data_IF_664331094648
#
_entry.id   IF_664331094648
#
_cell.length_a   1.000
_cell.length_b   1.000
_cell.length_c   1.000
_cell.angle_alpha   90.00
_cell.angle_beta   90.00
_cell.angle_gamma   90.00
#
_symmetry.space_group_name_H-M   'P 1'
#
loop_
_entity.id
_entity.type
_entity.pdbx_description
1 polymer ?
#
# COMPACT_ATOMS: atom_id res chain seq x y z
N UNK A 1 -15.90 -27.93 -6.63
CA UNK A 1 -15.08 -27.13 -6.52
C UNK A 1 -14.98 -25.46 -6.00
N UNK A 2 -13.86 -24.94 -5.66
CA UNK A 2 -13.94 -23.56 -5.08
C UNK A 2 -12.57 -23.08 -5.19
N UNK A 3 -11.71 -22.02 -5.51
CA UNK A 3 -11.00 -20.97 -5.35
C UNK A 3 -10.46 -20.30 -5.05
N UNK A 4 -10.00 -18.90 -4.97
CA UNK A 4 -9.50 -17.54 -5.35
C UNK A 4 -8.23 -17.73 -6.28
N UNK A 5 -8.03 -16.02 -6.98
CA UNK A 5 -6.84 -15.70 -7.25
C UNK A 5 -6.81 -14.58 -6.36
N UNK A 6 -5.23 -14.46 -6.03
CA UNK A 6 -5.36 -13.43 -4.94
C UNK A 6 -6.30 -13.20 -3.54
N UNK A 7 -6.66 -13.74 -3.23
CA UNK A 7 -7.36 -14.38 -1.61
C UNK A 7 -8.15 -15.61 -1.36
N UNK A 8 -9.05 -15.96 -0.63
CA UNK A 8 -9.46 -17.11 -0.22
C UNK A 8 -11.09 -17.13 -0.39
N UNK A 9 -11.69 -18.33 -0.30
CA UNK A 9 -13.29 -18.61 -0.84
C UNK A 9 -13.25 -19.83 0.25
N UNK A 10 -14.20 -19.51 0.96
CA UNK A 10 -15.17 -20.37 1.91
C UNK A 10 -16.54 -20.33 1.03
N UNK A 11 -17.11 -22.00 1.34
CA UNK A 11 -18.73 -21.94 0.89
C UNK A 11 -19.35 -22.78 2.16
N UNK A 12 -20.80 -22.21 1.71
CA UNK A 12 -21.55 -22.60 2.93
C UNK A 12 -23.07 -23.10 1.92
N UNK A 13 -23.56 -24.06 2.32
CA UNK A 13 -25.19 -24.22 1.83
C UNK A 13 -26.10 -23.49 2.86
N UNK A 14 -27.53 -23.72 2.13
CA UNK A 14 -28.75 -22.63 2.39
C UNK A 14 -28.89 -23.17 4.21
N UNK A 15 -28.36 -24.22 4.89
CA UNK A 15 -28.65 -24.08 6.35
C UNK A 15 -27.76 -23.77 6.89
N UNK A 16 -26.26 -23.24 6.50
CA UNK A 16 -25.26 -22.55 7.16
C UNK A 16 -24.18 -23.98 7.34
N UNK A 17 -24.29 -24.69 6.74
CA UNK A 17 -23.17 -25.93 6.64
C UNK A 17 -22.01 -25.29 5.69
N UNK A 18 -20.68 -24.94 6.67
CA UNK A 18 -19.71 -24.79 6.02
C UNK A 18 -19.03 -25.78 5.39
N UNK A 19 -18.37 -25.64 4.47
CA UNK A 19 -17.87 -26.82 3.88
C UNK A 19 -16.28 -26.34 3.75
N UNK A 20 -14.78 -27.40 4.58
CA UNK A 20 -13.96 -27.30 4.62
C UNK A 20 -13.44 -27.77 3.45
N UNK A 21 -12.06 -27.20 3.37
CA UNK A 21 -11.40 -27.24 1.79
C UNK A 21 -11.95 -26.50 0.33
N UNK A 22 -11.71 -27.17 -0.66
CA UNK A 22 -11.96 -26.79 -1.52
C UNK A 22 -12.54 -27.75 -2.79
N UNK A 23 -13.22 -28.66 -2.29
CA UNK A 23 -14.87 -29.34 -3.16
C UNK A 23 -15.45 -29.91 -1.47
N UNK A 24 -16.47 -30.10 -2.72
CA UNK A 24 -17.85 -30.91 -1.72
C UNK A 24 -18.60 -31.16 -2.98
N UNK A 25 -19.36 -32.64 -2.30
CA UNK A 25 -20.56 -33.22 -2.87
C UNK A 25 -21.62 -32.79 -2.85
N UNK A 26 -22.36 -31.89 -3.68
CA UNK A 26 -23.41 -31.28 -3.81
C UNK A 26 -24.26 -31.57 -4.64
N UNK A 27 -25.90 -31.93 -3.90
CA UNK A 27 -27.18 -32.53 -4.46
C UNK A 27 -26.99 -31.40 -5.45
N UNK A 28 -27.53 -32.24 -6.97
CA UNK A 28 -28.13 -31.20 -7.45
C UNK A 28 -29.39 -30.17 -7.05
N UNK A 29 -29.74 -29.02 -7.49
CA UNK A 29 -31.13 -28.11 -7.13
C UNK A 29 -30.69 -27.67 -6.01
N UNK A 30 -29.63 -27.69 -5.11
CA UNK A 30 -28.98 -26.54 -3.83
C UNK A 30 -28.01 -25.63 -4.48
N UNK A 31 -28.15 -24.39 -3.47
CA UNK A 31 -27.70 -23.68 -3.61
C UNK A 31 -26.89 -23.31 -2.32
N UNK A 32 -25.68 -23.01 -2.94
CA UNK A 32 -24.46 -22.80 -2.50
C UNK A 32 -23.91 -21.12 -2.19
N UNK A 33 -23.63 -20.87 -1.50
CA UNK A 33 -23.20 -19.50 -0.99
C UNK A 33 -21.51 -19.29 -1.01
N UNK A 34 -20.62 -18.29 -1.67
CA UNK A 34 -19.35 -18.41 -1.36
C UNK A 34 -18.99 -17.06 -1.05
N UNK A 35 -18.00 -17.05 -0.27
CA UNK A 35 -17.60 -15.85 0.48
C UNK A 35 -16.31 -15.80 0.44
N UNK A 36 -15.80 -14.41 -0.35
CA UNK A 36 -13.96 -14.44 -0.91
C UNK A 36 -13.26 -13.43 -0.02
N UNK A 37 -12.82 -13.89 0.81
CA UNK A 37 -11.85 -12.68 1.78
C UNK A 37 -10.39 -12.22 0.06
N UNK A 38 -10.42 -11.22 -0.16
CA UNK A 38 -9.30 -10.90 -1.29
C UNK A 38 -8.05 -10.42 -0.11
N UNK A 39 -6.96 -11.01 -0.81
CA UNK A 39 -6.04 -10.20 0.12
C UNK A 39 -5.75 -8.46 0.65
N UNK A 40 -4.77 -8.34 0.95
CA UNK A 40 -4.35 -6.74 1.33
C UNK A 40 -4.70 -6.01 0.06
N UNK A 41 -5.18 -4.96 0.06
CA UNK A 41 -4.94 -4.22 -1.02
C UNK A 41 -5.58 -4.87 -2.37
N UNK A 42 -6.70 -5.67 -2.35
CA UNK A 42 -7.48 -6.50 -3.04
C UNK A 42 -8.92 -6.13 -3.22
N UNK A 43 -9.46 -6.27 -4.02
CA UNK A 43 -10.76 -6.95 -3.99
C UNK A 43 -11.46 -7.47 -4.95
N UNK A 44 -12.35 -8.13 -5.26
CA UNK A 44 -13.13 -9.19 -6.24
C UNK A 44 -13.77 -8.50 -7.48
N UNK A 45 -12.94 -8.80 -8.17
CA UNK A 45 -13.39 -8.08 -10.02
C UNK A 45 -14.14 -8.45 -10.24
N UNK A 46 -14.64 -10.51 -10.53
CA UNK A 46 -15.40 -10.97 -11.27
C UNK A 46 -15.14 -12.42 -10.42
N UNK A 47 -16.89 -13.16 -10.64
CA UNK A 47 -16.67 -14.68 -10.22
C UNK A 47 -16.80 -15.12 -11.28
N UNK A 48 -16.62 -16.46 -11.55
CA UNK A 48 -16.29 -17.84 -12.30
C UNK A 48 -17.14 -19.03 -12.57
N UNK A 49 -17.59 -19.30 -13.05
CA UNK A 49 -18.31 -20.54 -13.17
C UNK A 49 -17.35 -21.43 -14.20
N UNK A 50 -16.95 -22.30 -14.35
CA UNK A 50 -16.37 -23.38 -15.19
C UNK A 50 -15.55 -22.11 -15.78
N UNK A 51 -14.63 -21.32 -15.63
CA UNK A 51 -13.82 -20.49 -16.75
C UNK A 51 -15.01 -19.17 -17.24
N UNK A 52 -15.77 -19.48 -16.76
CA UNK A 52 -16.70 -17.95 -17.44
C UNK A 52 -16.78 -17.18 -16.29
N UNK A 53 -16.82 -16.27 -16.98
CA UNK A 53 -17.18 -14.67 -16.31
C UNK A 53 -18.19 -14.77 -16.26
N UNK A 54 -18.90 -14.69 -14.47
CA UNK A 54 -20.29 -14.68 -14.32
C UNK A 54 -20.51 -12.50 -13.93
N UNK A 55 -21.59 -12.38 -15.34
CA UNK A 55 -22.16 -10.77 -15.68
C UNK A 55 -22.41 -10.49 -14.19
N UNK A 56 -22.10 -9.09 -13.83
CA UNK A 56 -22.42 -8.30 -12.61
C UNK A 56 -22.12 -8.81 -11.04
N UNK A 57 -21.24 -9.98 -10.93
CA UNK A 57 -21.20 -10.34 -9.75
C UNK A 57 -19.67 -10.13 -9.78
N UNK A 58 -19.57 -8.90 -8.58
CA UNK A 58 -17.72 -8.63 -8.07
C UNK A 58 -18.03 -8.11 -6.64
N UNK A 59 -19.18 -8.57 -6.23
CA UNK A 59 -19.24 -8.55 -4.38
C UNK A 59 -18.45 -9.71 -3.89
N UNK A 60 -18.04 -9.73 -2.40
CA UNK A 60 -17.58 -10.19 -1.91
C UNK A 60 -17.83 -12.02 -1.71
N UNK A 61 -19.68 -11.71 -1.96
CA UNK A 61 -20.02 -12.65 -1.68
C UNK A 61 -20.91 -13.39 -3.37
N UNK A 62 -21.03 -14.71 -3.57
CA UNK A 62 -21.66 -15.28 -5.02
C UNK A 62 -22.45 -16.81 -4.45
N UNK A 63 -23.83 -16.37 -5.06
CA UNK A 63 -24.37 -17.41 -4.91
C UNK A 63 -24.64 -18.36 -6.08
N UNK A 64 -24.37 -19.42 -5.94
CA UNK A 64 -24.68 -20.28 -7.32
C UNK A 64 -25.53 -21.65 -6.96
N UNK A 65 -26.66 -21.60 -7.74
CA UNK A 65 -27.19 -22.69 -7.63
C UNK A 65 -27.08 -23.71 -8.50
N UNK A 66 -26.67 -24.81 -8.13
CA UNK A 66 -26.33 -26.17 -8.99
C UNK A 66 -27.05 -26.60 -9.42
N UNK A 67 -27.41 -27.06 -10.89
CA UNK A 67 -28.39 -27.06 -11.54
C UNK A 67 -28.80 -28.69 -10.92
N UNK A 68 -30.42 -29.02 -10.92
CA UNK A 68 -31.12 -29.83 -10.99
C UNK A 68 -31.42 -30.82 -12.44
N UNK A 69 -31.28 -31.58 -12.86
CA UNK A 69 -31.38 -32.80 -13.86
C UNK A 69 -29.72 -33.56 -14.38
N UNK A 70 -28.59 -32.41 -14.34
CA UNK A 70 -28.10 -33.54 -14.12
C UNK A 70 -27.97 -34.78 -13.88
N UNK A 71 -28.29 -35.80 -14.73
CA UNK A 71 -28.61 -37.52 -15.01
C UNK A 71 -27.52 -38.15 -13.99
N UNK A 72 -28.24 -38.89 -12.97
CA UNK A 72 -27.04 -39.76 -12.68
C UNK A 72 -26.17 -40.70 -13.71
N UNK A 73 -25.66 -40.36 -14.15
CA UNK A 73 -24.53 -41.04 -15.00
C UNK A 73 -23.41 -40.62 -14.41
N UNK A 74 -22.58 -41.84 -14.45
CA UNK A 74 -21.24 -41.98 -13.85
C UNK A 74 -20.33 -40.71 -13.62
N UNK A 75 -20.63 -40.01 -14.38
CA UNK A 75 -19.68 -38.63 -15.00
C UNK A 75 -20.48 -37.32 -14.09
N UNK A 76 -20.17 -37.63 -12.48
CA UNK A 76 -20.17 -36.29 -11.94
C UNK A 76 -20.09 -34.71 -12.29
N UNK A 77 -21.48 -34.28 -12.63
CA UNK A 77 -21.15 -33.00 -13.26
C UNK A 77 -20.23 -32.48 -12.27
N UNK A 78 -19.13 -31.82 -12.98
CA UNK A 78 -18.17 -30.69 -11.67
C UNK A 78 -18.02 -29.20 -12.00
N UNK A 79 -18.64 -27.98 -10.86
CA UNK A 79 -18.54 -27.46 -11.67
C UNK A 79 -17.50 -26.67 -10.20
N UNK A 80 -16.72 -26.00 -10.96
CA UNK A 80 -15.70 -24.73 -10.33
C UNK A 80 -16.15 -23.29 -10.19
N UNK A 81 -15.87 -22.91 -9.06
CA UNK A 81 -16.41 -21.82 -9.00
C UNK A 81 -15.18 -20.80 -8.38
N UNK A 82 -14.88 -19.65 -8.76
CA UNK A 82 -13.14 -18.89 -8.61
C UNK A 82 -13.81 -17.80 -8.54
N UNK A 83 -13.14 -16.86 -7.44
CA UNK A 83 -13.46 -15.74 -6.85
C UNK A 83 -12.43 -14.81 -8.19
N UNK A 84 -12.18 -14.11 -9.06
CA UNK A 84 -11.04 -13.44 -9.15
C UNK A 84 -10.59 -12.40 -8.09
N UNK A 85 -10.05 -11.83 -7.88
CA UNK A 85 -9.29 -10.75 -7.28
C UNK A 85 -8.31 -9.92 -7.88
N UNK A 86 -8.45 -8.94 -7.96
CA UNK A 86 -7.03 -7.62 -8.30
C UNK A 86 -6.88 -6.63 -7.85
N UNK A 87 -5.75 -5.76 -7.84
CA UNK A 87 -5.61 -4.53 -7.34
C UNK A 87 -6.57 -3.72 -7.16
N UNK A 88 -7.06 -3.59 -5.78
CA UNK A 88 -7.69 -2.08 -5.57
C UNK A 88 -6.94 -1.15 -5.69
N UNK A 89 -7.49 -0.02 -6.10
CA UNK A 89 -7.14 1.44 -6.34
C UNK A 89 -7.33 2.65 -5.01
N UNK A 90 -6.31 2.80 -4.28
CA UNK A 90 -6.35 4.02 -3.01
C UNK A 90 -5.74 5.26 -4.24
N UNK A 91 -6.70 6.27 -3.29
CA UNK A 91 -5.50 7.84 -3.31
C UNK A 91 -4.42 7.78 -2.33
N UNK A 92 -3.07 8.71 -3.15
CA UNK A 92 -2.24 8.91 -2.53
C UNK A 92 -1.86 10.30 -2.58
N UNK A 93 -2.02 10.42 -1.33
CA UNK A 93 -1.97 12.18 -1.22
C UNK A 93 -0.34 12.70 -0.79
N UNK A 94 0.27 13.65 -0.98
CA UNK A 94 1.02 14.41 -0.20
C UNK A 94 1.25 15.75 -0.66
N UNK A 95 1.60 16.46 0.46
CA UNK A 95 1.46 17.89 0.47
C UNK A 95 3.11 18.38 0.10
N UNK A 96 3.38 19.60 -0.56
CA UNK A 96 4.62 20.42 -0.84
C UNK A 96 5.34 20.61 0.25
N UNK A 97 6.58 20.36 0.99
CA UNK A 97 7.08 20.94 1.94
C UNK A 97 7.63 22.62 1.62
N UNK A 98 7.67 22.98 2.30
CA UNK A 98 7.71 24.99 2.47
C UNK A 98 9.12 24.90 1.91
N UNK A 99 9.96 24.08 2.32
CA UNK A 99 11.60 24.30 1.85
C UNK A 99 11.69 23.95 1.36
N UNK A 100 11.41 23.30 -0.05
CA UNK A 100 11.71 22.06 -1.13
C UNK A 100 10.65 21.72 -2.09
N UNK A 101 11.19 21.16 -2.65
CA UNK A 101 9.94 20.27 -3.58
C UNK A 101 9.94 18.74 -3.43
N UNK A 102 8.33 18.23 -3.28
CA UNK A 102 8.30 16.84 -3.34
C UNK A 102 7.85 16.43 -4.66
N UNK A 103 8.24 14.97 -4.84
CA UNK A 103 7.50 14.49 -5.82
C UNK A 103 7.82 12.54 -5.72
N UNK A 104 6.53 12.50 -6.23
CA UNK A 104 5.99 10.97 -6.18
C UNK A 104 6.47 10.13 -7.48
N UNK A 105 6.76 8.96 -7.77
CA UNK A 105 7.16 8.04 -9.01
C UNK A 105 6.75 6.52 -8.27
N UNK A 106 5.50 6.18 -9.37
CA UNK A 106 5.07 4.78 -9.24
C UNK A 106 6.30 3.68 -10.32
N UNK A 107 5.77 2.73 -10.67
CA UNK A 107 6.00 1.44 -11.50
C UNK A 107 5.90 2.54 -13.33
N UNK A 108 4.78 2.92 -12.93
CA UNK A 108 4.28 3.73 -14.68
C UNK A 108 4.93 5.18 -15.06
N UNK A 109 5.63 5.75 -14.00
CA UNK A 109 5.97 6.79 -13.89
C UNK A 109 5.58 8.13 -12.64
N UNK A 110 5.63 9.16 -13.10
CA UNK A 110 4.97 10.19 -11.76
C UNK A 110 3.70 10.20 -12.07
N UNK A 111 3.39 10.38 -9.93
CA UNK A 111 2.53 10.16 -9.33
C UNK A 111 1.65 11.39 -8.94
N UNK A 112 0.84 12.51 -9.42
CA UNK A 112 0.69 13.57 -8.99
C UNK A 112 -0.05 13.20 -7.47
N UNK A 113 0.08 14.02 -6.52
CA UNK A 113 -1.10 14.44 -5.06
C UNK A 113 -2.43 14.15 -5.27
N UNK A 114 -3.24 12.96 -5.07
CA UNK A 114 -4.75 12.98 -5.18
C UNK A 114 -4.86 11.99 -5.99
N UNK A 115 -4.04 11.25 -7.06
CA UNK A 115 -4.12 10.31 -7.84
C UNK A 115 -4.70 8.81 -7.69
N UNK A 116 -5.22 8.00 -8.28
CA UNK A 116 -5.99 7.32 -7.70
C UNK A 116 -4.73 6.01 -8.21
N UNK A 117 -3.80 5.15 -7.06
CA UNK A 117 -2.95 4.44 -7.68
C UNK A 117 -3.18 2.87 -7.70
N UNK A 118 -2.50 1.93 -7.55
CA UNK A 118 -2.98 0.34 -7.61
C UNK A 118 -2.39 -0.01 -5.73
N UNK A 119 -2.95 -0.26 -5.48
CA UNK A 119 -2.63 -1.26 -3.86
C UNK A 119 -1.68 -2.07 -4.15
N UNK A 120 -0.84 -2.69 -3.41
CA UNK A 120 0.21 -3.59 -3.25
C UNK A 120 1.16 -3.07 -4.09
N UNK A 121 1.28 -1.95 -4.54
CA UNK A 121 2.35 -1.52 -5.32
C UNK A 121 3.33 -0.46 -4.54
N UNK A 122 4.60 -0.28 -4.83
CA UNK A 122 5.52 0.56 -4.47
C UNK A 122 5.70 1.84 -5.16
N UNK A 123 5.60 3.23 -4.65
CA UNK A 123 5.65 4.47 -4.37
C UNK A 123 7.21 5.52 -4.11
N UNK A 124 7.73 5.80 -4.80
CA UNK A 124 9.47 6.42 -4.32
C UNK A 124 8.93 7.76 -4.19
N UNK A 125 8.52 8.55 -2.92
CA UNK A 125 8.96 10.23 -2.77
C UNK A 125 10.33 10.32 -2.73
N UNK A 126 10.87 11.84 -3.26
CA UNK A 126 11.91 12.07 -3.87
C UNK A 126 11.89 13.59 -3.34
N UNK A 127 12.37 13.62 -2.27
CA UNK A 127 12.17 15.72 -2.19
C UNK A 127 13.79 16.27 -2.48
N UNK A 128 13.69 17.76 -2.83
CA UNK A 128 14.78 18.53 -3.16
C UNK A 128 14.46 19.28 -2.39
N UNK A 129 15.11 19.31 -1.07
CA UNK A 129 15.49 20.54 -0.39
C UNK A 129 16.00 21.56 -0.76
N UNK A 130 15.54 22.94 -0.87
CA UNK A 130 16.14 23.98 -0.68
C UNK A 130 17.53 24.30 0.33
N UNK A 131 18.56 25.35 -0.31
CA UNK A 131 19.65 25.67 -0.38
C UNK A 131 19.73 25.60 1.48
N UNK A 132 20.54 25.34 2.08
CA UNK A 132 20.83 25.32 3.50
C UNK A 132 19.80 24.69 4.57
N UNK A 133 18.86 23.82 3.71
CA UNK A 133 17.63 22.52 4.67
C UNK A 133 18.09 21.44 4.45
N UNK A 134 17.56 20.39 5.01
CA UNK A 134 17.75 19.18 5.43
C UNK A 134 16.39 17.99 5.70
N UNK A 135 16.13 17.37 5.69
CA UNK A 135 15.58 16.23 5.68
C UNK A 135 15.43 15.80 7.43
N UNK A 136 14.80 16.53 7.89
CA UNK A 136 14.47 16.16 9.72
C UNK A 136 13.50 14.48 9.51
N UNK A 137 12.61 14.17 8.79
CA UNK A 137 11.79 12.80 9.15
C UNK A 137 10.76 12.77 8.22
N UNK A 138 10.19 11.80 7.79
CA UNK A 138 9.07 11.67 6.90
C UNK A 138 7.96 11.32 8.08
N UNK A 139 6.58 11.86 7.57
CA UNK A 139 5.48 11.37 8.11
C UNK A 139 4.77 10.26 6.93
N UNK A 140 4.27 9.15 7.41
CA UNK A 140 3.06 8.34 6.57
C UNK A 140 1.51 8.28 7.52
N UNK A 141 0.50 8.66 7.31
CA UNK A 141 -0.17 8.80 7.81
C UNK A 141 -0.51 9.08 9.19
N UNK A 142 0.12 10.10 9.15
CA UNK A 142 0.72 10.69 10.21
C UNK A 142 1.40 10.27 11.56
N UNK A 143 2.15 9.45 10.93
CA UNK A 143 3.26 8.31 11.50
C UNK A 143 4.40 9.07 11.56
N UNK A 144 5.05 9.29 12.65
CA UNK A 144 6.70 9.67 11.93
C UNK A 144 7.63 9.16 11.77
N UNK A 145 7.99 8.97 11.15
CA UNK A 145 9.24 8.15 10.50
C UNK A 145 10.67 8.93 10.80
N UNK A 146 11.74 8.56 11.22
CA UNK A 146 13.05 8.90 11.51
C UNK A 146 13.93 8.19 10.36
N UNK A 147 13.77 9.26 9.40
CA UNK A 147 14.99 9.12 7.85
C UNK A 147 14.45 10.47 7.88
N UNK A 148 16.29 10.56 7.30
CA UNK A 148 16.87 11.85 6.86
C UNK A 148 17.21 11.82 5.39
N UNK A 149 17.05 10.71 4.97
CA UNK A 149 16.72 10.70 3.12
C UNK A 149 15.98 11.07 2.64
N UNK A 150 16.54 11.73 1.28
CA UNK A 150 16.06 12.70 0.23
C UNK A 150 15.00 11.77 -0.46
N UNK A 151 15.26 10.29 -0.07
CA UNK A 151 14.27 9.42 -0.84
C UNK A 151 13.74 8.36 0.70
N UNK A 152 12.37 8.69 0.04
CA UNK A 152 11.30 7.32 0.71
C UNK A 152 10.48 6.64 -0.30
N UNK A 153 10.63 4.75 0.39
CA UNK A 153 9.89 4.10 -0.79
C UNK A 153 8.35 3.69 0.40
N UNK A 154 6.94 3.81 -0.11
CA UNK A 154 5.73 3.27 0.93
C UNK A 154 4.93 2.22 0.01
N UNK A 155 4.74 0.64 0.13
CA UNK A 155 3.89 0.14 -0.18
C UNK A 155 2.44 0.65 0.05
N UNK A 156 2.06 1.10 -1.05
CA UNK A 156 0.16 1.63 -0.91
C UNK A 156 -0.50 0.26 -0.45
N UNK A 157 -1.26 -0.01 0.35
CA UNK A 157 -2.12 -0.80 0.77
C UNK A 157 -3.61 -0.38 1.07
N UNK A 158 -3.94 0.73 1.52
CA UNK A 158 -4.75 1.89 2.03
C UNK A 158 -4.83 3.06 1.30
N UNK A 159 -5.89 4.39 1.20
CA UNK A 159 -5.75 5.53 0.75
C UNK A 159 -4.24 6.39 1.78
N UNK A 160 -3.08 6.54 1.17
CA UNK A 160 -2.15 7.21 1.99
C UNK A 160 -2.00 8.32 2.27
N UNK A 161 -1.09 9.38 3.39
CA UNK A 161 -0.86 10.61 3.04
C UNK A 161 0.75 10.31 3.28
N UNK A 162 1.54 11.35 2.65
CA UNK A 162 2.88 11.43 2.71
C UNK A 162 3.30 12.42 2.76
N UNK A 163 4.35 13.21 3.81
CA UNK A 163 4.85 14.68 3.76
C UNK A 163 5.81 13.97 4.35
N UNK A 164 6.84 15.11 4.38
CA UNK A 164 8.17 15.18 4.47
C UNK A 164 8.72 16.84 4.98
N UNK A 165 9.36 16.66 6.81
CA UNK A 165 9.33 17.86 7.60
C UNK A 165 11.38 18.46 6.65
N UNK A 166 11.33 19.55 6.59
CA UNK A 166 12.30 20.49 6.24
C UNK A 166 13.20 21.08 7.34
N UNK A 167 14.46 20.88 7.84
CA UNK A 167 14.76 21.74 8.74
C UNK A 167 16.10 22.34 8.61
N UNK A 168 16.22 23.63 8.89
CA UNK A 168 17.43 24.19 8.57
C UNK A 168 18.96 23.93 8.80
N UNK A 169 19.54 23.37 7.99
CA UNK A 169 21.08 22.72 8.33
C UNK A 169 22.09 23.20 9.50
N UNK A 170 22.43 22.51 10.32
CA UNK A 170 23.06 23.33 11.83
C UNK A 170 24.84 22.76 11.10
N UNK A 171 25.26 23.72 10.91
CA UNK A 171 27.03 23.59 10.81
C UNK A 171 27.91 23.82 12.07
N UNK A 172 28.98 22.69 12.57
CA UNK A 172 29.53 22.76 13.57
C UNK A 172 30.68 23.74 12.64
N UNK A 173 31.04 24.92 13.00
CA UNK A 173 32.22 25.61 13.23
C UNK A 173 33.31 25.23 13.97
N UNK A 174 34.25 24.92 13.64
CA UNK A 174 35.90 24.56 14.34
C UNK A 174 36.54 25.51 14.36
N UNK A 175 37.47 26.44 15.29
CA UNK A 175 38.09 26.98 14.95
C UNK A 175 39.40 26.91 15.61
N UNK A 176 40.38 27.05 15.15
CA UNK A 176 42.01 27.16 16.14
C UNK A 176 42.72 28.40 15.77
N UNK A 177 43.22 28.62 16.92
CA UNK A 177 44.17 29.71 17.12
C UNK A 177 45.66 29.10 16.52
N UNK A 178 46.38 29.96 15.79
CA UNK A 178 47.62 28.71 15.23
C UNK A 178 48.95 29.33 16.20
N UNK A 179 48.90 30.65 17.20
CA UNK A 179 49.43 31.02 18.13
C UNK A 179 49.43 31.49 19.14
N UNK A 180 50.22 31.19 20.30
CA UNK A 180 49.91 31.50 21.88
C UNK A 180 49.27 32.61 22.18
N UNK A 181 49.63 33.79 20.74
CA UNK A 181 48.89 35.01 21.28
C UNK A 181 47.90 35.61 20.46
N UNK A 182 47.63 34.76 19.23
CA UNK A 182 46.21 34.75 19.05
C UNK A 182 44.88 34.93 19.32
N UNK A 183 44.18 35.96 18.67
CA UNK A 183 42.36 36.16 19.42
C UNK A 183 42.06 36.02 17.94
N UNK A 184 40.27 35.29 18.51
CA UNK A 184 39.28 35.21 17.24
C UNK A 184 38.37 36.04 17.93
N UNK A 185 37.76 36.74 16.85
CA UNK A 185 36.50 37.95 17.14
C UNK A 185 35.59 36.85 16.48
N UNK A 186 34.65 35.96 17.40
CA UNK A 186 33.14 35.61 16.99
C UNK A 186 32.25 36.61 17.10
N UNK A 187 31.53 36.12 16.08
CA UNK A 187 30.03 37.06 16.01
C UNK A 187 30.45 38.52 15.58
N UNK A 188 28.85 39.34 16.13
CA UNK A 188 28.72 40.70 16.25
C UNK A 188 28.96 41.33 16.89
N UNK A 189 29.27 40.70 18.36
CA UNK A 189 29.04 41.05 19.48
C UNK A 189 30.74 41.04 20.32
N UNK A 190 31.35 41.34 19.68
CA UNK A 190 32.89 40.74 19.62
C UNK A 190 33.30 40.48 21.52
N UNK A 191 33.35 39.14 21.22
CA UNK A 191 33.51 38.25 22.18
C UNK A 191 35.19 38.08 21.84
N UNK A 192 35.69 38.24 22.42
CA UNK A 192 36.79 37.97 22.62
C UNK A 192 37.44 36.34 22.75
N UNK A 193 37.83 35.08 22.21
CA UNK A 193 37.73 34.28 22.84
C UNK A 193 39.85 33.50 22.30
N UNK A 194 40.06 32.53 23.36
CA UNK A 194 41.28 32.49 23.46
C UNK A 194 41.16 31.13 23.00
N UNK A 195 42.75 30.46 22.66
CA UNK A 195 42.74 29.21 22.32
C UNK A 195 42.54 28.12 23.63
N UNK A 196 41.65 27.19 23.26
CA UNK A 196 41.09 26.30 24.55
C UNK A 196 39.67 26.36 25.31
N UNK A 197 39.28 27.89 24.89
CA UNK A 197 37.19 27.83 25.20
C UNK A 197 36.63 27.54 24.25
#
# INVERSE_FOLDING_TARGET
SWSAVNGTVKAEDTSGTEYEGNKADIRGGSKMTFSATPKEAYKVSCWKVNGKVVDGENANTFTFTVPSGAKETPEVASYKVEAVCEKDQFTLTYAQPSNGTLTAKGAAGEVASGDKVNGDEKYTFTVKPNADYIVESWKVDGQVIDSHSTSYEVTVKKNTEVSVQLVPASYKVTYKVNNEQGKLLVGKDTEEKTDGE
#
